data_IF_888490534462
#
_entry.id   IF_888490534462
#
_cell.length_a   1.000
_cell.length_b   1.000
_cell.length_c   1.000
_cell.angle_alpha   90.00
_cell.angle_beta   90.00
_cell.angle_gamma   90.00
#
_symmetry.space_group_name_H-M   'P 1'
#
loop_
_entity.id
_entity.type
_entity.pdbx_description
1 polymer ?
#
# COMPACT_ATOMS: atom_id res chain seq x y z
N UNK A 1 6.46 12.49 -14.05
CA UNK A 1 5.41 13.51 -13.71
C UNK A 1 4.67 12.27 -12.55
N UNK A 2 4.54 12.89 -11.42
CA UNK A 2 3.61 12.13 -10.29
C UNK A 2 1.86 12.71 -10.61
N UNK A 3 1.33 11.65 -11.47
CA UNK A 3 -0.40 12.06 -10.96
C UNK A 3 -1.05 11.19 -10.17
N UNK A 4 -1.62 12.37 -9.55
CA UNK A 4 -2.65 11.81 -8.41
C UNK A 4 -3.97 11.99 -8.96
N UNK A 5 -4.44 10.72 -8.83
CA UNK A 5 -6.01 10.54 -9.47
C UNK A 5 -6.83 10.36 -7.74
N UNK A 6 -7.96 11.03 -7.80
CA UNK A 6 -9.04 11.04 -6.90
C UNK A 6 -9.89 10.15 -7.13
N UNK A 7 -10.36 9.42 -6.14
CA UNK A 7 -11.09 8.36 -6.25
C UNK A 7 -12.27 8.42 -4.70
N UNK A 8 -13.48 8.83 -4.68
CA UNK A 8 -14.03 8.71 -3.62
C UNK A 8 -14.47 7.75 -3.40
N UNK A 9 -14.06 7.24 -1.94
CA UNK A 9 -14.74 6.54 -1.06
C UNK A 9 -15.79 6.52 -0.11
N UNK A 10 -16.75 5.45 0.33
CA UNK A 10 -17.82 5.38 1.08
C UNK A 10 -17.36 4.79 2.38
N UNK A 11 -17.97 5.29 3.24
CA UNK A 11 -17.91 5.50 4.40
C UNK A 11 -17.40 3.34 4.53
N UNK A 12 -16.26 2.98 6.02
CA UNK A 12 -16.46 1.65 6.02
C UNK A 12 -16.21 1.96 7.54
N UNK A 13 -17.55 1.10 8.50
CA UNK A 13 -17.77 0.86 9.72
C UNK A 13 -16.57 0.62 10.26
N UNK A 14 -16.53 0.76 11.98
CA UNK A 14 -15.50 0.42 12.56
C UNK A 14 -15.34 -1.16 12.97
N UNK A 15 -14.32 -1.11 12.74
CA UNK A 15 -13.31 -2.26 13.77
C UNK A 15 -11.53 -2.41 13.59
N UNK A 16 -11.69 -2.75 12.44
CA UNK A 16 -10.28 -3.21 11.77
C UNK A 16 -10.18 -2.06 10.29
N UNK A 17 -9.17 -2.04 9.66
CA UNK A 17 -8.43 -1.84 8.66
C UNK A 17 -8.04 -0.89 7.98
N UNK A 18 -6.38 -0.41 8.45
CA UNK A 18 -6.01 0.29 7.04
C UNK A 18 -6.51 0.17 5.98
N UNK A 19 -7.12 0.48 5.04
CA UNK A 19 -6.85 0.30 3.40
C UNK A 19 -5.89 0.47 2.74
N UNK A 20 -5.51 -0.52 1.83
CA UNK A 20 -4.08 -0.18 0.85
C UNK A 20 -4.45 -0.49 -0.62
N UNK A 21 -4.42 1.14 -0.97
CA UNK A 21 -4.36 0.52 -2.97
C UNK A 21 -3.14 0.11 -3.38
N UNK A 22 -3.21 -0.99 -4.10
CA UNK A 22 -2.24 -1.69 -4.41
C UNK A 22 -2.36 -1.63 -6.28
N UNK A 23 -1.17 -1.73 -6.33
CA UNK A 23 -1.05 -1.70 -8.28
C UNK A 23 -1.47 -3.51 -8.54
N UNK A 24 -2.16 -2.70 -9.69
CA UNK A 24 -3.03 -3.98 -10.84
C UNK A 24 -2.03 -4.75 -11.71
N UNK A 25 -1.64 -5.87 -11.00
CA UNK A 25 -0.61 -6.58 -11.85
C UNK A 25 -0.46 -6.20 -13.89
N UNK A 26 -2.20 -6.14 -14.16
CA UNK A 26 -1.61 -5.94 -15.85
C UNK A 26 -0.89 -4.43 -16.06
N UNK A 27 -1.30 -3.25 -15.12
CA UNK A 27 -0.63 -2.03 -15.53
C UNK A 27 1.05 -2.00 -15.07
N UNK A 28 1.32 -3.09 -13.73
CA UNK A 28 3.04 -3.53 -13.52
C UNK A 28 3.58 -4.28 -14.67
N UNK A 29 2.83 -5.09 -14.90
CA UNK A 29 3.73 -5.88 -15.94
C UNK A 29 3.69 -5.45 -17.84
N UNK A 30 2.69 -4.56 -17.82
CA UNK A 30 2.45 -3.89 -19.32
C UNK A 30 3.06 -2.25 -19.18
N UNK A 31 2.31 -1.72 -18.52
CA UNK A 31 3.21 -0.01 -18.50
C UNK A 31 3.67 0.07 -17.72
N UNK A 32 4.69 -0.85 -16.72
CA UNK A 32 5.83 -0.13 -15.90
C UNK A 32 5.31 0.63 -14.70
N UNK A 33 3.82 0.62 -14.15
CA UNK A 33 3.31 0.99 -13.28
C UNK A 33 2.60 0.51 -12.28
N UNK A 34 3.62 1.10 -10.97
CA UNK A 34 3.36 0.56 -9.74
C UNK A 34 2.72 1.94 -8.60
N UNK A 35 2.16 1.43 -7.58
CA UNK A 35 1.50 1.96 -7.06
C UNK A 35 2.01 2.34 -5.44
N UNK A 36 2.45 4.06 -5.72
CA UNK A 36 2.87 4.43 -4.38
C UNK A 36 2.55 4.83 -2.90
N UNK A 37 3.00 4.99 -1.76
CA UNK A 37 2.33 5.43 -0.65
C UNK A 37 1.53 4.04 0.15
N UNK A 38 0.06 4.31 -0.43
CA UNK A 38 -0.98 2.98 -0.14
C UNK A 38 -1.68 2.97 1.07
N UNK A 39 -1.18 3.51 1.82
CA UNK A 39 -1.72 3.21 3.50
C UNK A 39 -2.99 4.49 3.67
N UNK A 40 -4.17 4.57 3.74
CA UNK A 40 -5.00 5.16 3.97
C UNK A 40 -6.02 4.65 5.30
N UNK A 41 -6.05 5.24 6.28
CA UNK A 41 -5.97 5.18 7.89
C UNK A 41 -7.39 5.45 8.15
N UNK A 42 -8.05 4.50 8.82
CA UNK A 42 -9.43 4.03 9.13
C UNK A 42 -10.23 5.45 9.44
N UNK A 43 -9.41 6.40 9.90
CA UNK A 43 -10.15 7.86 10.42
C UNK A 43 -10.22 8.86 8.89
N UNK A 44 -9.43 8.56 8.08
CA UNK A 44 -9.74 9.07 7.05
C UNK A 44 -10.51 9.47 6.14
N UNK A 45 -11.46 11.11 6.07
CA UNK A 45 -13.09 10.45 5.61
C UNK A 45 -12.41 11.55 4.22
N UNK A 46 -11.53 12.06 3.84
CA UNK A 46 -11.13 12.98 2.83
C UNK A 46 -11.31 12.35 1.42
N UNK A 47 -10.66 13.37 0.41
CA UNK A 47 -10.79 11.78 -0.87
C UNK A 47 -9.58 11.62 -0.80
N UNK A 48 -9.79 10.12 -1.66
CA UNK A 48 -8.75 9.38 -1.70
C UNK A 48 -8.14 9.34 -2.78
N UNK A 49 -6.23 9.62 -2.94
CA UNK A 49 -5.23 9.73 -3.89
C UNK A 49 -4.78 8.73 -4.23
N UNK A 50 -4.76 8.10 -5.70
CA UNK A 50 -3.81 7.34 -6.28
C UNK A 50 -2.52 7.91 -6.33
N UNK A 51 -1.05 7.31 -6.00
CA UNK A 51 0.09 8.08 -6.29
C UNK A 51 0.48 6.99 -7.26
N UNK A 52 0.79 7.16 -8.49
CA UNK A 52 1.06 6.52 -9.53
C UNK A 52 2.84 6.70 -9.77
N UNK A 53 3.33 5.94 -10.13
CA UNK A 53 5.10 5.33 -10.24
C UNK A 53 4.91 4.90 -11.88
N UNK A 54 5.72 5.80 -12.82
CA UNK A 54 5.83 5.23 -13.92
C UNK A 54 7.38 5.03 -13.98
N UNK A 55 7.50 3.74 -13.97
CA UNK A 55 9.07 3.30 -14.22
C UNK A 55 9.52 3.01 -15.76
N UNK A 56 8.24 3.18 -16.26
CA UNK A 56 9.10 3.19 -17.83
C UNK A 56 9.54 4.65 -18.78
N UNK A 57 10.29 4.47 -20.14
CA UNK A 57 10.15 5.88 -20.98
C UNK A 57 9.25 6.42 -21.09
N UNK A 58 8.56 5.96 -21.23
CA UNK A 58 7.10 6.36 -22.22
C UNK A 58 6.07 7.11 -20.89
N UNK A 59 5.26 7.77 -21.46
CA UNK A 59 4.14 8.13 -20.78
C UNK A 59 2.74 7.60 -21.06
N UNK A 60 2.74 7.52 -19.73
CA UNK A 60 0.94 6.68 -19.48
C UNK A 60 -0.31 7.96 -19.34
N UNK A 61 -1.08 7.87 -20.08
CA UNK A 61 -2.20 8.23 -20.19
C UNK A 61 -3.22 7.52 -19.36
N UNK A 62 -3.54 8.58 -18.35
CA UNK A 62 -4.95 8.31 -17.24
C UNK A 62 -6.30 8.51 -18.14
N UNK A 63 -7.53 8.02 -18.22
CA UNK A 63 -8.87 9.01 -18.38
C UNK A 63 -9.93 8.72 -17.42
N UNK A 64 -10.59 9.17 -16.83
CA UNK A 64 -11.58 9.45 -16.52
C UNK A 64 -12.59 7.85 -16.08
N UNK A 65 -12.47 7.17 -15.40
CA UNK A 65 -13.30 5.76 -15.07
C UNK A 65 -11.85 4.71 -15.65
N UNK A 66 -10.33 4.66 -15.94
CA UNK A 66 -9.91 3.85 -15.86
C UNK A 66 -9.75 3.38 -14.15
N UNK A 67 -9.77 1.71 -14.69
CA UNK A 67 -9.28 1.24 -13.07
C UNK A 67 -7.77 1.48 -12.86
N UNK A 68 -7.06 2.07 -12.42
CA UNK A 68 -5.62 2.24 -11.93
C UNK A 68 -4.77 1.46 -11.05
N UNK A 69 -6.13 1.01 -9.66
CA UNK A 69 -5.32 0.14 -8.83
C UNK A 69 -6.73 -0.09 -7.78
N UNK A 70 -6.27 -0.88 -7.01
CA UNK A 70 -6.82 -1.87 -6.21
C UNK A 70 -7.16 -1.64 -4.92
N UNK A 71 -8.39 -1.45 -4.12
CA UNK A 71 -8.43 -1.39 -2.67
C UNK A 71 -8.08 -2.48 -2.13
N UNK A 72 -7.00 -3.04 -0.97
CA UNK A 72 -7.60 -3.93 -0.05
C UNK A 72 -7.66 -3.46 1.49
N UNK A 73 -8.49 -4.19 1.94
CA UNK A 73 -9.01 -4.10 3.44
C UNK A 73 -8.25 -4.84 4.47
N UNK A 74 -6.73 -4.45 4.85
CA UNK A 74 -6.13 -5.31 5.20
C UNK A 74 -6.38 -5.14 7.17
N UNK A 75 -6.57 -6.63 7.29
CA UNK A 75 -6.76 -6.22 8.64
C UNK A 75 -5.32 -6.04 9.65
N UNK A 76 -5.23 -5.35 10.67
CA UNK A 76 -4.21 -5.06 11.51
C UNK A 76 -4.75 -5.42 13.05
N UNK A 77 -3.70 -5.25 13.35
CA UNK A 77 -3.51 -5.42 15.64
C UNK A 77 -3.16 -3.77 15.71
N UNK A 78 -3.73 -2.90 16.41
CA UNK A 78 -3.05 -1.52 17.18
C UNK A 78 -3.00 -2.15 18.62
N UNK A 79 -1.65 -2.75 18.95
CA UNK A 79 -0.94 -3.33 20.35
C UNK A 79 -0.61 -1.83 21.31
N UNK A 80 -1.09 -1.65 22.30
CA UNK A 80 0.02 -0.28 22.91
C UNK A 80 1.26 -0.99 23.20
N UNK A 81 1.97 0.19 23.04
CA UNK A 81 3.81 0.14 22.69
C UNK A 81 4.10 -0.16 23.97
N UNK A 82 5.08 -1.12 24.66
CA UNK A 82 5.32 -1.34 26.09
C UNK A 82 7.17 -1.85 25.86
N UNK A 83 7.98 -0.62 26.49
CA UNK A 83 9.33 -0.90 26.01
C UNK A 83 9.87 -1.72 27.01
N UNK A 84 11.04 -2.53 27.02
CA UNK A 84 11.63 -3.50 27.85
C UNK A 84 13.54 -3.36 27.63
N UNK A 85 14.29 -3.86 28.27
CA UNK A 85 15.82 -4.12 28.02
C UNK A 85 16.04 -5.38 27.08
N UNK A 86 15.08 -5.81 27.41
CA UNK A 86 15.59 -7.15 26.28
C UNK A 86 14.32 -7.75 25.89
N UNK A 87 14.88 -8.33 24.13
CA UNK A 87 13.43 -9.37 23.51
C UNK A 87 13.72 -10.78 23.96
N UNK A 88 13.21 -11.68 23.77
CA UNK A 88 13.41 -13.13 23.76
C UNK A 88 13.91 -13.59 22.14
N UNK A 89 15.19 -14.43 22.72
CA UNK A 89 15.60 -15.63 21.45
C UNK A 89 14.65 -15.98 20.47
N UNK A 90 15.09 -15.90 19.09
CA UNK A 90 14.12 -17.09 18.45
C UNK A 90 15.05 -17.93 17.56
N UNK A 91 14.33 -18.48 16.50
CA UNK A 91 15.49 -19.28 15.84
C UNK A 91 15.50 -18.52 14.79
N UNK A 92 15.02 -17.28 14.11
CA UNK A 92 15.60 -16.30 13.24
C UNK A 92 16.54 -15.64 13.64
N UNK A 93 16.60 -15.40 15.08
CA UNK A 93 17.70 -14.22 15.92
C UNK A 93 17.63 -12.93 15.34
N UNK A 94 18.82 -12.26 14.42
CA UNK A 94 19.21 -11.48 14.10
C UNK A 94 19.21 -11.62 12.41
N UNK A 95 19.04 -12.85 11.51
CA UNK A 95 18.70 -12.88 10.57
C UNK A 95 18.24 -12.66 9.52
N UNK A 96 18.69 -11.41 8.91
CA UNK A 96 17.64 -10.98 7.33
C UNK A 96 18.74 -11.28 6.10
N UNK A 97 17.60 -10.08 5.41
CA UNK A 97 18.39 -10.24 4.33
C UNK A 97 18.95 -10.59 2.79
N UNK A 98 18.22 -11.76 3.01
CA UNK A 98 18.95 -13.55 2.32
C UNK A 98 19.67 -14.43 3.66
N UNK A 99 19.48 -14.05 4.82
CA UNK A 99 20.59 -14.97 5.63
C UNK A 99 20.45 -16.52 5.51
N UNK A 100 19.07 -16.99 4.27
CA UNK A 100 18.65 -18.06 4.39
C UNK A 100 18.96 -19.21 2.78
N UNK A 101 19.95 -17.94 2.07
CA UNK A 101 20.73 -18.34 0.71
C UNK A 101 19.53 -17.89 -0.30
N UNK A 102 20.59 -18.05 -1.50
CA UNK A 102 19.34 -18.23 -2.97
C UNK A 102 18.76 -19.54 -2.85
#
# INVERSE_FOLDING_TARGET
MLELVCICASSVDYFLKNKIHTPRSGLAWKHSIDVGAGVIDADYRGPVGVILFNHSDNDFEVKTGDRIAQLIIQKIIVPEVMEVDDLDSTVRGAGGFGSTGV
#
